data_IF_364967395778
#
_entry.id   IF_364967395778
#
_cell.length_a   1.000
_cell.length_b   1.000
_cell.length_c   1.000
_cell.angle_alpha   90.00
_cell.angle_beta   90.00
_cell.angle_gamma   90.00
#
_symmetry.space_group_name_H-M   'P 1'
#
loop_
_entity.id
_entity.type
_entity.pdbx_description
1 polymer ?
#
# COMPACT_ATOMS: atom_id res chain seq x y z
N UNK A 1 15.26 14.76 1.86
CA UNK A 1 14.00 14.43 2.42
C UNK A 1 13.57 13.35 1.82
N UNK A 2 13.33 11.83 2.60
CA UNK A 2 12.97 10.52 2.42
C UNK A 2 11.52 10.45 2.91
N UNK A 3 11.59 9.46 0.99
CA UNK A 3 10.01 9.27 1.16
C UNK A 3 9.68 7.76 1.73
N UNK A 4 8.72 7.43 2.16
CA UNK A 4 7.58 7.99 2.88
C UNK A 4 8.05 8.34 4.59
N UNK A 5 9.52 8.55 5.15
CA UNK A 5 9.57 8.58 6.20
C UNK A 5 9.69 10.10 6.77
N UNK A 6 9.99 11.10 5.96
CA UNK A 6 9.96 12.70 5.99
C UNK A 6 9.12 12.99 5.85
N UNK A 7 8.54 12.96 4.36
CA UNK A 7 7.60 13.88 3.57
C UNK A 7 6.78 12.42 2.79
N UNK A 8 5.39 12.80 3.04
CA UNK A 8 4.27 12.08 2.14
C UNK A 8 4.22 12.50 1.33
N UNK A 9 3.83 12.08 -0.24
CA UNK A 9 3.84 12.47 -1.32
C UNK A 9 2.17 11.69 -1.84
N UNK A 10 1.46 12.70 -2.11
CA UNK A 10 0.13 12.36 -3.16
C UNK A 10 0.35 13.51 -4.10
N UNK A 11 -0.21 12.14 -5.48
CA UNK A 11 -0.40 13.22 -6.63
C UNK A 11 -1.79 13.09 -7.16
N UNK A 12 -1.87 14.48 -7.63
CA UNK A 12 -2.97 14.35 -8.04
C UNK A 12 -3.76 13.82 -9.67
N UNK A 13 -2.76 12.93 -9.69
CA UNK A 13 -3.41 12.37 -11.06
C UNK A 13 -2.86 10.61 -11.08
N UNK A 14 -4.20 9.59 -10.92
CA UNK A 14 -3.38 8.22 -10.94
C UNK A 14 -3.12 8.00 -12.67
N UNK A 15 -1.76 8.09 -12.92
CA UNK A 15 -1.03 7.59 -13.65
C UNK A 15 -0.37 6.61 -13.47
N UNK A 16 -1.30 5.27 -14.11
CA UNK A 16 -0.45 4.33 -13.44
C UNK A 16 0.78 3.60 -13.67
N UNK A 17 0.97 3.87 -14.50
CA UNK A 17 2.54 3.68 -14.89
C UNK A 17 3.72 4.62 -14.03
N UNK A 18 3.71 5.64 -14.33
CA UNK A 18 4.27 6.74 -13.56
C UNK A 18 4.11 6.54 -11.83
N UNK A 19 3.60 6.31 -11.57
CA UNK A 19 3.07 5.64 -9.79
C UNK A 19 3.70 4.77 -9.79
N UNK A 20 3.69 3.55 -10.11
CA UNK A 20 4.32 2.86 -10.38
C UNK A 20 5.67 2.69 -10.55
N UNK A 21 6.43 3.15 -11.46
CA UNK A 21 7.87 2.91 -11.84
C UNK A 21 8.64 3.60 -10.50
N UNK A 22 8.03 4.60 -10.14
CA UNK A 22 8.84 5.60 -9.16
C UNK A 22 9.91 4.38 -8.13
N UNK A 23 11.29 5.28 -7.78
CA UNK A 23 11.88 4.21 -6.92
C UNK A 23 10.74 4.11 -5.21
N UNK A 24 9.66 4.90 -4.79
CA UNK A 24 8.95 5.20 -3.60
C UNK A 24 7.46 4.63 -5.09
N UNK A 25 6.09 3.39 -5.10
CA UNK A 25 5.55 3.92 -5.63
C UNK A 25 4.60 5.04 -4.88
N UNK A 26 4.22 5.81 -5.86
CA UNK A 26 3.27 7.49 -5.59
C UNK A 26 1.66 6.86 -5.12
N UNK A 27 1.38 7.41 -4.57
CA UNK A 27 -0.29 7.36 -4.24
C UNK A 27 -0.97 8.54 -4.67
N UNK A 28 -1.86 8.51 -5.17
CA UNK A 28 -2.42 9.04 -6.39
C UNK A 28 -4.07 9.06 -5.89
N UNK A 29 -4.79 10.51 -5.91
CA UNK A 29 -6.22 10.89 -6.68
C UNK A 29 -6.82 9.95 -7.32
N UNK A 30 -7.68 8.87 -7.46
CA UNK A 30 -8.14 8.37 -8.80
C UNK A 30 -9.48 8.76 -9.35
N UNK A 31 -8.75 9.44 -10.12
CA UNK A 31 -9.85 10.75 -11.48
C UNK A 31 -10.70 9.67 -11.42
N UNK A 32 -12.23 9.80 -11.85
CA UNK A 32 -13.38 9.31 -12.67
C UNK A 32 -13.11 9.42 -14.43
N UNK A 33 -12.17 8.96 -15.23
CA UNK A 33 -11.64 9.63 -16.27
C UNK A 33 -12.61 9.22 -17.12
N UNK A 34 -13.08 8.14 -17.54
CA UNK A 34 -14.52 7.69 -17.89
C UNK A 34 -15.73 8.41 -18.27
N UNK A 35 -15.95 8.99 -16.51
CA UNK A 35 -17.33 9.90 -16.52
C UNK A 35 -16.75 11.38 -16.91
N UNK A 36 -15.80 11.41 -16.78
CA UNK A 36 -14.93 12.91 -17.53
C UNK A 36 -15.64 13.09 -19.02
N UNK A 37 -14.66 11.88 -19.63
CA UNK A 37 -14.91 11.30 -21.21
C UNK A 37 -16.90 11.35 -21.72
N UNK A 38 -17.37 10.95 -20.64
CA UNK A 38 -18.26 10.54 -21.04
C UNK A 38 -19.28 12.06 -20.88
N UNK A 39 -19.44 12.77 -20.00
CA UNK A 39 -19.71 14.26 -19.57
C UNK A 39 -18.73 14.83 -20.54
N UNK A 40 -17.89 15.27 -20.95
CA UNK A 40 -17.25 16.12 -22.21
C UNK A 40 -17.91 15.40 -23.83
N UNK A 41 -17.86 14.63 -24.00
CA UNK A 41 -18.64 14.09 -25.05
C UNK A 41 -20.18 13.82 -25.57
N UNK A 42 -21.10 13.90 -24.71
CA UNK A 42 -22.40 14.82 -23.89
C UNK A 42 -22.40 16.22 -24.09
N UNK A 43 -21.64 16.56 -23.65
CA UNK A 43 -21.68 18.69 -23.59
C UNK A 43 -21.21 18.57 -25.32
N UNK A 44 -20.27 18.00 -26.01
CA UNK A 44 -19.49 18.35 -27.32
C UNK A 44 -20.89 18.15 -28.20
N UNK A 45 -21.62 16.95 -28.09
CA UNK A 45 -23.21 16.62 -28.63
C UNK A 45 -23.97 17.86 -28.85
N UNK A 46 -24.37 17.94 -27.06
CA UNK A 46 -25.42 19.52 -27.29
C UNK A 46 -24.79 20.68 -28.19
N UNK A 47 -23.73 20.92 -27.90
CA UNK A 47 -23.23 22.03 -28.96
C UNK A 47 -23.19 21.90 -30.38
N UNK A 48 -23.22 20.85 -30.82
CA UNK A 48 -22.88 20.04 -32.04
C UNK A 48 -24.44 20.66 -32.70
N UNK A 49 -25.25 20.33 -31.75
CA UNK A 49 -26.77 20.00 -31.95
C UNK A 49 -27.14 21.85 -32.02
N UNK A 50 -26.38 22.52 -31.43
CA UNK A 50 -26.86 24.33 -31.79
C UNK A 50 -28.48 24.45 -30.11
N UNK A 51 -27.51 23.40 -29.32
CA UNK A 51 -28.79 23.98 -27.44
C UNK A 51 -27.85 25.03 -27.01
N UNK A 52 -28.63 26.05 -26.86
CA UNK A 52 -28.47 27.19 -26.47
C UNK A 52 -28.33 26.75 -24.60
N UNK A 53 -27.46 27.84 -24.65
CA UNK A 53 -26.78 27.04 -22.87
C UNK A 53 -25.70 26.11 -22.92
N UNK A 54 -25.57 25.30 -23.75
CA UNK A 54 -24.85 24.08 -23.57
C UNK A 54 -23.05 24.30 -23.37
N UNK A 55 -23.15 25.90 -23.58
CA UNK A 55 -21.38 25.95 -23.21
C UNK A 55 -21.13 26.88 -21.52
N UNK A 56 -22.07 27.04 -20.52
CA UNK A 56 -21.70 27.80 -19.79
C UNK A 56 -22.55 27.16 -18.59
N UNK A 57 -22.16 25.53 -18.39
CA UNK A 57 -22.52 24.84 -17.35
C UNK A 57 -21.01 24.10 -16.79
N UNK A 58 -20.10 24.27 -16.14
CA UNK A 58 -19.01 24.10 -15.14
C UNK A 58 -19.23 22.72 -14.89
N UNK A 59 -18.97 21.91 -15.50
CA UNK A 59 -19.22 20.32 -14.34
C UNK A 59 -18.01 19.79 -13.64
N UNK A 60 -18.72 19.86 -12.77
CA UNK A 60 -17.75 19.17 -11.39
C UNK A 60 -17.49 17.76 -10.94
N UNK A 61 -17.09 16.95 -11.58
CA UNK A 61 -16.91 15.76 -11.32
C UNK A 61 -16.01 15.45 -9.98
N UNK A 62 -16.22 14.85 -9.35
CA UNK A 62 -15.65 13.95 -7.97
C UNK A 62 -14.86 13.16 -7.98
N UNK A 63 -13.34 13.34 -8.16
CA UNK A 63 -12.42 11.84 -7.98
C UNK A 63 -13.47 10.70 -7.41
N UNK A 64 -12.91 9.31 -8.06
CA UNK A 64 -13.47 8.00 -7.12
C UNK A 64 -12.74 7.45 -5.98
N UNK A 65 -11.68 8.40 -5.65
CA UNK A 65 -11.00 8.05 -4.34
C UNK A 65 -9.49 7.83 -4.27
N UNK A 66 -8.72 7.64 -3.47
CA UNK A 66 -7.31 7.45 -3.56
C UNK A 66 -7.10 5.91 -3.70
N UNK A 67 -6.45 5.92 -4.51
CA UNK A 67 -5.00 4.83 -4.95
C UNK A 67 -3.36 4.92 -3.36
N UNK A 68 -4.00 4.18 -2.43
CA UNK A 68 -2.65 4.11 -1.43
C UNK A 68 -1.62 3.26 -2.12
N UNK A 69 -0.56 4.60 -2.11
CA UNK A 69 0.72 3.60 -2.14
C UNK A 69 1.68 3.93 -1.22
N UNK A 70 3.30 3.43 -1.32
CA UNK A 70 4.25 3.42 -0.48
C UNK A 70 4.38 5.13 -0.17
N UNK A 71 4.14 6.14 -1.33
CA UNK A 71 4.14 7.72 -0.93
C UNK A 71 4.02 8.10 0.31
N UNK A 72 2.61 7.54 0.82
CA UNK A 72 1.76 8.46 2.29
C UNK A 72 1.91 6.83 3.27
N UNK A 73 2.74 6.12 2.87
CA UNK A 73 2.53 4.97 4.41
C UNK A 73 3.17 6.11 5.27
N UNK A 74 4.16 7.15 5.48
CA UNK A 74 4.03 8.20 6.34
C UNK A 74 3.13 8.14 7.75
N UNK A 75 3.02 7.28 8.49
CA UNK A 75 3.05 7.37 9.82
C UNK A 75 3.33 8.72 10.03
N UNK A 76 3.04 9.86 10.47
CA UNK A 76 3.13 11.36 11.50
C UNK A 76 3.27 10.53 12.81
N UNK A 77 4.44 9.41 12.96
CA UNK A 77 4.71 8.85 14.17
C UNK A 77 6.09 10.23 14.74
N UNK A 78 5.69 10.72 15.56
CA UNK A 78 6.77 11.98 16.27
C UNK A 78 7.63 10.91 17.20
N UNK A 79 7.36 9.40 17.51
CA UNK A 79 8.23 9.16 18.10
C UNK A 79 9.72 7.77 17.12
N UNK A 80 10.32 8.87 17.71
CA UNK A 80 11.49 8.11 16.72
C UNK A 80 12.15 6.37 17.16
N UNK A 81 11.92 5.71 18.46
CA UNK A 81 11.59 4.28 17.91
C UNK A 81 10.72 3.41 17.32
N UNK A 82 9.56 3.90 17.29
CA UNK A 82 8.19 3.54 16.47
C UNK A 82 8.43 3.69 14.89
N UNK A 83 9.42 4.57 14.52
CA UNK A 83 9.66 4.83 12.90
C UNK A 83 10.96 4.30 13.01
N UNK A 84 12.38 3.97 13.62
CA UNK A 84 12.79 2.95 13.17
C UNK A 84 12.74 1.57 13.28
N UNK A 85 11.67 1.05 14.28
CA UNK A 85 11.17 0.05 14.46
C UNK A 85 10.68 -0.10 13.16
N UNK A 86 9.44 0.20 12.47
CA UNK A 86 9.02 0.41 11.15
C UNK A 86 9.95 0.23 10.25
N UNK A 87 10.81 1.35 9.98
CA UNK A 87 11.85 0.91 8.96
C UNK A 87 12.57 -0.35 9.05
N UNK A 88 13.13 -1.16 10.37
CA UNK A 88 13.92 -2.24 10.21
C UNK A 88 12.87 -3.48 9.91
N UNK A 89 11.75 -3.31 9.91
CA UNK A 89 10.06 -4.42 9.71
C UNK A 89 10.25 -4.54 8.45
N UNK A 90 10.34 -2.69 7.54
CA UNK A 90 10.37 -2.54 6.09
C UNK A 90 11.50 -3.47 5.57
N UNK A 91 12.64 -3.42 5.70
CA UNK A 91 13.79 -3.32 5.07
C UNK A 91 14.41 -5.05 5.58
N UNK A 92 13.95 -5.50 6.37
CA UNK A 92 14.29 -6.86 7.28
C UNK A 92 13.66 -7.89 7.45
N UNK A 93 12.01 -7.65 6.49
CA UNK A 93 11.27 -8.69 6.84
C UNK A 93 11.14 -10.16 6.41
N UNK A 94 12.05 -10.12 5.66
CA UNK A 94 12.71 -11.69 5.15
C UNK A 94 13.36 -12.54 6.09
N UNK A 95 13.44 -13.68 6.52
CA UNK A 95 14.25 -14.49 7.67
C UNK A 95 13.52 -14.91 8.49
N UNK A 96 14.66 -14.89 10.13
CA UNK A 96 13.71 -15.36 11.16
C UNK A 96 14.04 -13.92 12.14
N UNK A 97 12.87 -12.59 11.57
CA UNK A 97 12.84 -11.43 12.11
C UNK A 97 11.80 -12.02 13.19
N UNK A 98 12.55 -11.66 14.74
CA UNK A 98 11.19 -11.23 15.67
C UNK A 98 11.21 -10.40 16.53
N UNK A 99 9.83 -10.13 17.22
CA UNK A 99 9.60 -9.02 18.03
C UNK A 99 11.15 -8.20 18.73
N UNK A 100 11.81 -9.43 18.98
CA UNK A 100 12.73 -9.17 19.86
C UNK A 100 14.62 -8.05 18.89
N UNK A 101 14.51 -8.40 17.87
CA UNK A 101 14.88 -8.17 16.99
C UNK A 101 14.86 -6.36 16.88
N UNK A 102 13.19 -6.21 16.47
CA UNK A 102 12.53 -5.15 16.37
C UNK A 102 13.21 -4.19 17.31
N UNK A 103 12.56 -4.49 18.65
CA UNK A 103 13.18 -3.94 20.06
C UNK A 103 14.74 -3.22 20.00
N UNK A 104 15.25 -4.59 20.06
CA UNK A 104 17.08 -4.40 20.15
C UNK A 104 17.37 -2.89 19.19
N UNK A 105 16.74 -2.99 17.42
CA UNK A 105 17.08 -1.55 16.64
C UNK A 105 16.31 -0.58 16.79
N UNK A 106 14.97 -1.10 17.46
CA UNK A 106 14.54 0.27 18.05
C UNK A 106 14.83 1.48 18.94
N UNK A 107 15.53 0.45 19.40
CA UNK A 107 16.57 0.88 21.39
C UNK A 107 15.97 1.40 22.49
N UNK A 108 14.60 0.50 22.35
CA UNK A 108 14.10 -0.06 23.29
C UNK A 108 13.46 -1.35 24.20
N UNK A 109 12.89 -1.12 25.41
CA UNK A 109 12.79 -2.76 25.41
C UNK A 109 11.51 -3.39 24.70
N UNK A 110 11.09 -4.62 24.32
CA UNK A 110 10.28 -5.07 23.65
C UNK A 110 8.77 -4.41 24.26
N UNK A 111 8.65 -5.26 26.19
CA UNK A 111 7.72 -4.47 26.71
C UNK A 111 6.98 -2.68 25.96
N UNK A 112 7.97 -1.41 26.32
CA UNK A 112 7.77 -0.61 25.71
C UNK A 112 7.22 -0.04 24.13
N UNK A 113 8.47 -1.46 23.19
CA UNK A 113 8.09 -1.27 21.84
C UNK A 113 6.26 -1.91 21.65
N UNK A 114 5.79 -2.82 22.39
CA UNK A 114 4.40 -3.38 22.37
C UNK A 114 3.65 -2.43 22.63
N UNK A 115 3.75 -1.72 23.41
CA UNK A 115 3.23 -0.30 24.06
C UNK A 115 3.03 0.54 23.54
N UNK A 116 3.95 1.18 22.83
CA UNK A 116 3.93 2.02 21.58
C UNK A 116 3.25 2.08 20.43
N UNK A 117 3.57 0.29 20.23
CA UNK A 117 2.77 0.25 18.64
C UNK A 117 1.64 -0.36 19.35
N UNK A 118 0.81 -0.32 20.22
CA UNK A 118 -0.63 0.00 20.84
C UNK A 118 -1.36 1.06 20.40
N UNK A 119 -0.75 1.77 21.38
CA UNK A 119 -1.08 3.43 21.50
C UNK A 119 -1.26 3.95 20.55
N UNK A 120 -0.01 3.58 19.47
CA UNK A 120 -0.24 4.73 18.15
C UNK A 120 -0.62 4.05 16.98
N UNK A 121 -0.39 2.51 16.83
CA UNK A 121 -1.03 1.89 15.65
C UNK A 121 -1.75 0.98 15.65
N UNK A 122 -2.54 1.03 16.83
CA UNK A 122 -3.53 -0.08 17.14
C UNK A 122 -3.37 -1.60 17.03
N UNK A 123 -2.32 -1.99 16.99
CA UNK A 123 -1.43 -3.39 16.26
C UNK A 123 -0.45 -3.87 17.20
N UNK A 124 -0.18 -4.96 17.40
CA UNK A 124 1.04 -5.26 17.90
C UNK A 124 2.50 -5.28 16.99
N UNK A 125 3.97 -5.21 17.58
CA UNK A 125 4.70 -5.33 16.17
C UNK A 125 4.91 -6.86 15.53
N UNK A 126 4.17 -7.88 15.90
CA UNK A 126 4.22 -9.05 15.49
C UNK A 126 3.19 -9.36 14.51
N UNK A 127 1.61 -8.42 14.69
CA UNK A 127 1.16 -8.20 13.35
C UNK A 127 1.77 -7.66 12.24
N UNK A 128 2.33 -6.59 12.46
CA UNK A 128 3.11 -5.53 11.89
C UNK A 128 4.14 -6.16 10.81
N UNK A 129 4.74 -6.92 11.37
CA UNK A 129 5.92 -7.86 10.80
C UNK A 129 4.92 -8.81 9.63
N UNK A 130 3.80 -9.51 10.14
CA UNK A 130 3.26 -9.98 9.49
C UNK A 130 2.33 -9.49 8.28
N UNK A 131 2.17 -8.36 8.29
CA UNK A 131 1.49 -7.41 7.20
C UNK A 131 2.49 -7.36 6.52
N UNK A 132 3.57 -6.80 6.47
CA UNK A 132 4.61 -6.64 5.81
C UNK A 132 5.08 -7.47 5.12
N UNK A 133 5.43 -8.98 5.41
CA UNK A 133 5.48 -10.11 5.01
C UNK A 133 4.10 -10.58 4.12
N UNK A 134 3.03 -10.43 4.43
CA UNK A 134 1.73 -10.79 3.24
C UNK A 134 2.27 -9.58 2.49
N UNK A 135 2.25 -8.42 2.44
CA UNK A 135 2.12 -7.41 1.08
C UNK A 135 3.85 -7.86 0.23
N UNK A 136 4.24 -7.75 0.98
CA UNK A 136 5.51 -8.20 0.14
C UNK A 136 5.56 -9.23 -0.63
N UNK A 137 5.30 -10.56 0.17
CA UNK A 137 4.78 -11.96 -0.74
C UNK A 137 3.32 -11.65 -1.79
N UNK A 138 2.71 -11.37 -1.58
CA UNK A 138 1.66 -10.55 -2.67
C UNK A 138 1.96 -10.09 -3.75
N UNK A 139 3.09 -8.90 -3.33
CA UNK A 139 3.88 -8.31 -4.83
C UNK A 139 4.35 -9.28 -5.23
N UNK A 140 5.10 -10.07 -4.72
CA UNK A 140 6.51 -11.02 -5.54
C UNK A 140 5.12 -12.07 -6.43
N UNK A 141 4.39 -12.56 -5.51
CA UNK A 141 3.23 -13.54 -6.32
C UNK A 141 2.53 -12.98 -7.44
N UNK A 142 2.35 -11.75 -7.74
CA UNK A 142 1.59 -11.02 -8.86
C UNK A 142 2.55 -10.79 -9.73
N UNK A 143 3.80 -10.55 -9.30
CA UNK A 143 5.06 -9.67 -10.23
C UNK A 143 5.94 -11.21 -10.82
N UNK A 144 5.67 -11.77 -10.27
CA UNK A 144 6.97 -13.22 -10.36
C UNK A 144 6.26 -14.71 -10.63
N UNK A 145 6.86 -15.27 -11.88
CA UNK A 145 6.57 -16.66 -11.58
C UNK A 145 7.17 -17.44 -10.35
N UNK A 146 7.69 -16.87 -9.52
CA UNK A 146 8.28 -17.73 -8.42
C UNK A 146 7.40 -18.67 -7.85
N UNK A 147 7.91 -19.99 -7.58
CA UNK A 147 7.32 -21.06 -6.97
C UNK A 147 6.59 -20.55 -5.48
N UNK A 148 5.66 -21.19 -4.95
CA UNK A 148 4.82 -20.52 -3.48
C UNK A 148 6.14 -20.50 -2.44
N UNK A 149 6.94 -21.82 -2.51
CA UNK A 149 7.66 -21.89 -1.71
C UNK A 149 8.79 -21.04 -1.09
N UNK A 150 9.01 -20.63 -2.53
CA UNK A 150 10.00 -19.85 -2.69
C UNK A 150 10.14 -17.92 -2.40
N UNK A 151 9.06 -18.18 -2.98
CA UNK A 151 8.13 -16.85 -2.18
C UNK A 151 8.31 -16.55 -0.72
N UNK A 152 7.74 -18.10 -0.02
CA UNK A 152 7.36 -17.98 1.48
C UNK A 152 8.80 -17.48 2.31
N UNK A 153 9.54 -18.59 1.65
CA UNK A 153 11.23 -18.53 2.27
C UNK A 153 11.28 -17.24 2.57
N UNK A 154 11.77 -16.34 0.96
CA UNK A 154 12.05 -15.18 0.74
C UNK A 154 11.31 -13.71 1.46
N UNK A 155 9.83 -14.55 1.84
CA UNK A 155 9.12 -13.34 2.46
C UNK A 155 9.36 -13.32 4.36
N UNK A 156 10.11 -14.91 4.74
CA UNK A 156 10.41 -14.74 5.85
C UNK A 156 9.43 -15.69 6.85
N UNK A 157 8.21 -16.58 5.72
CA UNK A 157 7.47 -17.40 6.56
C UNK A 157 8.11 -18.93 6.89
N UNK A 158 7.53 -19.20 7.81
CA UNK A 158 8.14 -20.14 8.37
C UNK A 158 8.21 -21.71 7.33
N UNK A 159 6.91 -21.84 6.76
CA UNK A 159 6.89 -22.24 5.48
C UNK A 159 5.51 -22.04 4.60
N UNK A 160 5.20 -22.96 3.57
CA UNK A 160 4.31 -22.22 2.54
C UNK A 160 2.66 -22.53 2.84
N UNK A 161 2.68 -23.33 3.95
CA UNK A 161 1.64 -23.74 4.71
C UNK A 161 0.66 -22.63 5.44
N UNK A 162 1.74 -22.08 6.23
CA UNK A 162 1.86 -20.55 7.07
C UNK A 162 1.67 -19.62 6.59
N UNK A 163 1.90 -19.47 5.23
CA UNK A 163 1.96 -17.99 4.49
C UNK A 163 0.30 -18.49 3.64
N UNK A 164 -0.04 -19.89 3.46
CA UNK A 164 -1.36 -19.36 2.70
C UNK A 164 -1.95 -19.70 4.12
N UNK A 165 -2.15 -19.94 5.27
CA UNK A 165 -2.80 -19.59 6.53
C UNK A 165 -3.13 -18.03 6.52
N UNK A 166 -2.11 -17.28 6.87
CA UNK A 166 -1.66 -16.23 7.17
C UNK A 166 -2.61 -15.23 5.81
N UNK A 167 -2.23 -15.54 4.68
CA UNK A 167 -2.83 -14.92 3.51
C UNK A 167 -4.07 -15.09 3.44
N UNK A 168 -5.18 -16.43 3.91
CA UNK A 168 -6.69 -15.81 4.12
C UNK A 168 -6.92 -15.36 4.85
N UNK A 169 -6.24 -15.68 6.55
CA UNK A 169 -6.42 -14.01 7.79
C UNK A 169 -6.46 -12.69 6.97
N UNK A 170 -5.80 -12.82 6.38
CA UNK A 170 -5.32 -11.03 6.79
C UNK A 170 -5.73 -10.63 5.08
N UNK A 171 -5.77 -11.49 4.04
CA UNK A 171 -6.77 -10.89 2.47
C UNK A 171 -7.85 -11.62 1.96
N UNK A 172 -8.00 -12.78 2.82
CA UNK A 172 -8.97 -13.78 1.99
C UNK A 172 -9.36 -14.22 1.28
N UNK A 173 -8.38 -14.59 1.00
CA UNK A 173 -7.21 -15.00 -0.68
C UNK A 173 -6.64 -16.11 -0.04
N UNK A 174 -6.02 -17.07 -1.17
CA UNK A 174 -4.95 -17.97 -0.72
C UNK A 174 -3.73 -17.96 -1.32
N UNK A 175 -2.35 -17.36 -1.62
CA UNK A 175 -1.64 -17.30 -2.53
C UNK A 175 -1.77 -17.83 -4.25
N UNK A 176 -2.18 -18.97 -4.43
CA UNK A 176 -2.79 -19.25 -5.57
C UNK A 176 -3.55 -17.93 -6.32
N UNK A 177 -4.57 -17.93 -5.47
CA UNK A 177 -5.76 -17.24 -6.33
C UNK A 177 -5.14 -15.73 -6.40
N UNK A 178 -4.64 -15.37 -5.43
CA UNK A 178 -3.59 -13.66 -5.66
C UNK A 178 -2.51 -13.88 -6.94
N UNK A 179 -2.15 -15.14 -7.17
CA UNK A 179 -1.20 -15.13 -8.40
C UNK A 179 -2.76 -14.87 -9.74
N UNK A 180 -3.73 -15.68 -9.77
CA UNK A 180 -4.57 -16.16 -10.90
C UNK A 180 -5.25 -14.30 -11.34
N UNK A 181 -5.07 -13.44 -10.20
CA UNK A 181 -5.82 -12.32 -10.35
C UNK A 181 -7.06 -12.22 -10.18
N UNK A 182 -7.66 -12.66 -9.74
CA UNK A 182 -9.09 -13.18 -8.75
C UNK A 182 -9.23 -12.15 -7.66
#
# INVERSE_FOLDING_TARGET
LSIPDEVAVLSGTDDELLCKVSPVPISAVKQNAELIGFRAAEALDRLMKGVDGAVAEEVKIAPSGVVVRRSTEHLALEDPALVKALRFIRECYGGSMQVEDVARQSGVSRRLLEQKFQEQLMRTPAEEIRRVRVERASEMMRQTGLPVAVVAEKCGFSSPEYMAVTFRRELGKTPMEMRAGE
#
